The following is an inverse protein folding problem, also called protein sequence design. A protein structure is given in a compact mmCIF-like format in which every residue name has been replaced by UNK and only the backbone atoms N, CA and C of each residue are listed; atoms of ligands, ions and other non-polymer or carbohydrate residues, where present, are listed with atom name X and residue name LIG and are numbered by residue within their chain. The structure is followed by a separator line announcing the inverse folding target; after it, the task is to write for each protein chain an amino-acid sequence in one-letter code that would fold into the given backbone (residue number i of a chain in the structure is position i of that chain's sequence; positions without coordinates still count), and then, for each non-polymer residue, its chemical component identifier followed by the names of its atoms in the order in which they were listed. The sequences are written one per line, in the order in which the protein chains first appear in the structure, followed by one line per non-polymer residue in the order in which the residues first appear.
data_IF_498587238484
#
_entry.id   IF_498587238484
#
_cell.length_a   1.000
_cell.length_b   1.000
_cell.length_c   1.000
_cell.angle_alpha   90.00
_cell.angle_beta   90.00
_cell.angle_gamma   90.00
#
_symmetry.space_group_name_H-M   'P 1'
#
loop_
_entity.id
_entity.type
_entity.pdbx_description
1 polymer ?
#
# COMPACT_ATOMS: atom_id res chain seq x y z
N UNK A 1 -19.43 -10.86 -21.65
CA UNK A 1 -19.23 -10.98 -20.12
C UNK A 1 -20.70 -10.29 -19.15
N UNK A 2 -20.37 -11.33 -18.17
CA UNK A 2 -22.03 -11.08 -16.96
C UNK A 2 -21.91 -9.57 -16.10
N UNK A 3 -22.39 -8.61 -15.88
CA UNK A 3 -22.38 -7.86 -14.96
C UNK A 3 -23.23 -7.07 -13.97
N UNK A 4 -22.89 -7.06 -12.89
CA UNK A 4 -24.35 -6.54 -12.02
C UNK A 4 -25.59 -5.84 -12.18
N UNK A 5 -25.17 -5.39 -13.70
CA UNK A 5 -26.29 -4.41 -14.65
C UNK A 5 -27.20 -5.65 -15.61
N UNK A 6 -26.72 -6.90 -15.49
CA UNK A 6 -27.26 -7.94 -16.78
C UNK A 6 -28.78 -7.80 -16.13
N UNK A 7 -29.93 -7.57 -17.43
CA UNK A 7 -31.28 -7.65 -16.58
C UNK A 7 -31.90 -9.14 -16.91
N UNK A 8 -31.10 -10.11 -17.61
CA UNK A 8 -31.35 -11.91 -17.81
C UNK A 8 -30.75 -11.92 -16.60
N UNK A 9 -30.12 -11.51 -15.34
CA UNK A 9 -29.85 -12.44 -14.02
C UNK A 9 -31.17 -11.52 -13.01
N UNK A 10 -31.52 -12.64 -12.29
CA UNK A 10 -32.88 -12.64 -10.75
C UNK A 10 -31.90 -11.58 -9.89
N UNK A 11 -32.33 -10.61 -9.36
CA UNK A 11 -32.19 -9.78 -8.19
C UNK A 11 -31.21 -10.11 -7.75
N UNK A 12 -31.16 -11.51 -6.85
CA UNK A 12 -29.90 -12.10 -6.30
C UNK A 12 -28.87 -12.20 -7.00
N UNK A 13 -28.49 -12.61 -8.30
CA UNK A 13 -27.29 -12.77 -9.13
C UNK A 13 -26.73 -11.44 -9.44
N UNK A 14 -27.54 -10.51 -9.49
CA UNK A 14 -27.08 -9.23 -10.34
C UNK A 14 -26.64 -8.46 -8.25
N UNK A 15 -26.99 -8.70 -7.25
CA UNK A 15 -26.42 -8.25 -6.17
C UNK A 15 -25.11 -9.08 -5.79
N UNK A 16 -24.84 -10.68 -6.24
CA UNK A 16 -24.22 -11.17 -5.54
C UNK A 16 -22.36 -10.53 -6.72
N UNK A 17 -23.14 -10.39 -7.89
CA UNK A 17 -21.78 -9.32 -8.84
C UNK A 17 -21.52 -7.94 -8.00
N UNK A 18 -22.36 -7.11 -7.71
CA UNK A 18 -22.17 -6.13 -7.20
C UNK A 18 -21.52 -5.77 -6.19
N UNK A 19 -21.75 -7.07 -5.11
CA UNK A 19 -20.79 -6.94 -3.75
C UNK A 19 -19.32 -7.51 -4.22
N UNK A 20 -19.16 -7.79 -5.56
CA UNK A 20 -17.63 -8.39 -5.91
C UNK A 20 -17.12 -6.99 -6.78
N UNK A 21 -17.92 -6.52 -7.30
CA UNK A 21 -17.21 -5.64 -8.35
C UNK A 21 -17.17 -4.24 -6.86
N UNK A 22 -17.87 -4.37 -5.63
CA UNK A 22 -17.71 -2.89 -4.81
C UNK A 22 -16.09 -3.53 -4.64
N UNK A 23 -15.98 -4.58 -3.76
CA UNK A 23 -14.84 -5.03 -3.66
C UNK A 23 -13.63 -5.13 -4.36
N UNK A 24 -13.67 -5.20 -5.64
CA UNK A 24 -12.55 -4.73 -6.43
C UNK A 24 -12.20 -3.47 -6.56
N UNK A 25 -13.84 -2.10 -6.51
CA UNK A 25 -13.63 -1.05 -6.80
C UNK A 25 -12.65 -0.30 -5.64
N UNK A 26 -12.90 -0.72 -4.41
CA UNK A 26 -12.51 -0.63 -3.43
C UNK A 26 -10.87 -0.87 -3.42
N UNK A 27 -10.59 -2.12 -3.16
CA UNK A 27 -9.34 -2.55 -3.77
C UNK A 27 -8.35 -1.63 -4.84
N UNK A 28 -9.33 -1.33 -6.01
CA UNK A 28 -8.23 -0.60 -6.70
C UNK A 28 -8.33 1.07 -6.12
N UNK A 29 -9.23 1.23 -5.42
CA UNK A 29 -9.42 2.65 -4.76
C UNK A 29 -8.08 2.95 -3.50
N UNK A 30 -7.55 1.98 -2.70
CA UNK A 30 -6.66 1.61 -2.33
C UNK A 30 -4.93 1.42 -2.74
N UNK A 31 -5.18 1.37 -3.81
CA UNK A 31 -3.84 0.96 -4.60
C UNK A 31 -3.59 2.32 -5.29
N UNK A 32 -4.49 2.85 -5.78
CA UNK A 32 -4.28 4.56 -6.00
C UNK A 32 -4.06 5.56 -4.66
N UNK A 33 -4.76 5.44 -3.88
CA UNK A 33 -4.34 6.26 -2.67
C UNK A 33 -3.01 5.57 -1.95
N UNK A 34 -2.43 4.73 -1.85
CA UNK A 34 -1.07 4.22 -2.11
C UNK A 34 -0.23 4.70 -2.91
N UNK A 35 -0.20 5.12 -4.08
CA UNK A 35 0.67 5.20 -5.15
C UNK A 35 0.96 6.94 -4.72
N UNK A 36 -0.36 7.56 -4.47
CA UNK A 36 -0.47 9.13 -4.44
C UNK A 36 0.65 9.06 -3.07
N UNK A 37 0.19 8.31 -1.81
CA UNK A 37 1.17 8.61 -1.15
C UNK A 37 2.68 8.44 -1.14
N UNK A 38 3.31 7.74 -2.28
CA UNK A 38 4.23 7.29 -2.57
C UNK A 38 4.81 8.67 -3.43
N UNK A 39 4.10 9.12 -4.41
CA UNK A 39 4.05 10.37 -5.30
C UNK A 39 5.18 11.53 -3.64
N UNK A 40 3.52 11.49 -2.84
CA UNK A 40 4.06 12.87 -1.97
C UNK A 40 5.23 12.69 -1.07
N UNK A 41 5.39 11.69 -0.38
CA UNK A 41 6.78 11.10 -0.39
C UNK A 41 8.29 11.26 -0.68
N UNK A 42 8.14 10.98 -2.28
CA UNK A 42 9.04 11.25 -3.10
C UNK A 42 9.48 12.69 -3.12
N UNK A 43 8.35 13.51 -3.37
CA UNK A 43 8.56 15.05 -3.53
C UNK A 43 8.84 15.41 -2.17
N UNK A 44 8.80 15.22 -0.86
CA UNK A 44 9.35 15.38 0.14
C UNK A 44 10.44 15.03 0.19
N UNK A 45 11.12 14.07 -0.60
CA UNK A 45 12.63 13.49 -0.13
C UNK A 45 13.04 14.70 -0.92
N UNK A 46 13.01 14.92 -2.25
CA UNK A 46 13.48 16.01 -3.42
C UNK A 46 13.50 16.85 -2.77
N UNK A 47 12.87 17.56 -1.96
CA UNK A 47 12.57 19.16 -1.35
C UNK A 47 13.77 18.74 0.03
N UNK A 48 13.73 17.85 0.58
CA UNK A 48 14.41 17.29 1.73
C UNK A 48 16.42 17.63 1.24
N UNK A 49 16.18 16.99 0.12
CA UNK A 49 17.90 16.61 -0.73
C UNK A 49 18.09 18.25 -1.10
N UNK A 50 17.26 19.39 -1.76
CA UNK A 50 17.80 20.59 -1.98
C UNK A 50 18.18 21.60 -0.46
N UNK A 51 18.43 20.66 0.53
CA UNK A 51 18.39 21.51 1.66
C UNK A 51 19.68 21.10 2.41
N UNK A 52 20.08 20.12 1.79
CA UNK A 52 21.41 19.69 2.46
C UNK A 52 22.73 20.56 2.70
N UNK A 53 22.57 21.21 1.66
CA UNK A 53 23.75 21.90 1.36
C UNK A 53 23.59 22.98 2.59
N UNK A 54 23.12 23.29 3.55
CA UNK A 54 22.69 24.55 4.35
C UNK A 54 23.42 23.82 5.46
N UNK A 55 24.03 22.53 5.82
CA UNK A 55 23.91 22.25 7.73
C UNK A 55 25.49 21.57 7.60
N UNK A 56 25.73 22.57 8.52
CA UNK A 56 27.24 22.12 9.29
C UNK A 56 27.53 21.05 9.94
N UNK A 57 28.76 21.04 9.81
CA UNK A 57 29.33 19.55 10.63
C UNK A 57 28.42 19.51 12.34
N UNK A 58 27.54 19.75 12.80
CA UNK A 58 26.58 19.26 14.24
C UNK A 58 25.61 19.02 13.68
N UNK A 59 24.75 19.47 12.51
CA UNK A 59 23.93 18.65 11.90
C UNK A 59 23.98 17.65 11.21
N UNK A 60 25.08 16.97 10.95
CA UNK A 60 25.07 15.83 10.25
C UNK A 60 24.57 14.49 10.55
N UNK A 61 24.36 14.04 11.67
CA UNK A 61 23.87 12.95 12.40
C UNK A 61 22.53 13.15 12.59
N UNK A 62 21.52 14.22 12.65
CA UNK A 62 20.09 14.64 12.43
C UNK A 62 19.67 14.53 10.90
N UNK A 63 20.61 15.10 10.21
CA UNK A 63 20.11 14.84 8.74
C UNK A 63 20.19 13.34 8.26
N UNK A 64 21.50 12.89 8.93
CA UNK A 64 21.47 11.12 8.22
C UNK A 64 19.82 10.56 9.16
N UNK A 65 20.38 10.72 10.17
CA UNK A 65 18.59 10.18 10.71
C UNK A 65 17.38 10.55 10.38
N UNK A 66 17.69 11.89 9.53
CA UNK A 66 16.06 12.13 8.47
C UNK A 66 16.39 11.69 7.17
N UNK A 67 17.68 10.99 6.74
CA UNK A 67 17.37 11.07 5.66
C UNK A 67 16.68 9.26 5.25
N UNK A 68 17.44 8.27 6.40
CA UNK A 68 17.46 7.51 7.11
C UNK A 68 15.65 6.98 7.13
N UNK A 69 15.20 8.05 7.88
CA UNK A 69 13.74 8.02 7.96
C UNK A 69 12.94 8.18 6.52
N UNK A 70 13.36 8.85 5.84
CA UNK A 70 12.61 9.04 4.32
C UNK A 70 12.71 8.07 3.65
N UNK A 71 14.19 7.33 3.47
CA UNK A 71 14.25 6.52 2.65
C UNK A 71 13.49 5.24 3.31
N UNK A 72 13.27 4.90 4.69
CA UNK A 72 12.33 3.90 5.34
C UNK A 72 11.14 3.83 5.06
N UNK A 73 10.44 5.54 4.99
CA UNK A 73 9.14 5.83 4.57
C UNK A 73 8.50 5.31 2.73
N UNK A 74 9.66 5.44 2.33
CA UNK A 74 9.98 5.32 0.95
C UNK A 74 9.86 3.55 0.54
N UNK A 75 10.58 2.83 1.21
CA UNK A 75 10.68 1.68 1.69
C UNK A 75 9.31 0.86 1.96
N UNK A 76 8.40 1.45 2.68
CA UNK A 76 7.22 1.35 2.95
C UNK A 76 6.28 1.50 2.34
N UNK A 77 6.01 2.54 1.94
CA UNK A 77 5.53 2.88 0.85
C UNK A 77 5.39 1.87 -0.55
N UNK A 78 6.59 1.63 -1.10
CA UNK A 78 6.51 0.52 -2.17
C UNK A 78 5.83 -0.84 -1.36
N UNK A 79 6.40 -1.56 -0.36
CA UNK A 79 5.75 -2.49 0.44
C UNK A 79 4.33 -2.53 0.29
N UNK A 80 3.86 -1.33 0.54
CA UNK A 80 2.33 -1.01 0.50
C UNK A 80 1.57 -1.03 -0.56
N UNK A 81 2.13 -0.74 -1.59
CA UNK A 81 1.90 -0.97 -2.91
C UNK A 81 1.83 -1.89 -3.23
N UNK A 82 2.77 -2.79 -2.92
CA UNK A 82 2.80 -4.13 -3.34
C UNK A 82 1.57 -5.15 -3.27
N UNK A 83 1.55 -4.61 -1.81
CA UNK A 83 -0.16 -5.35 -0.99
C UNK A 83 -1.31 -5.13 -1.07
N UNK A 84 -1.38 -4.02 -1.52
CA UNK A 84 -2.59 -3.01 -2.39
C UNK A 84 -2.76 -3.98 -3.95
N UNK A 85 -1.36 -4.41 -4.96
CA UNK A 85 -1.76 -4.65 -5.65
C UNK A 85 -1.98 -6.22 -5.56
N UNK A 86 -1.46 -6.55 -4.95
CA UNK A 86 -1.89 -8.11 -4.74
C UNK A 86 -3.20 -8.59 -4.48
N UNK A 87 -3.94 -7.12 -3.21
CA UNK A 87 -5.10 -7.53 -2.56
C UNK A 87 -6.36 -7.05 -3.70
N UNK A 88 -6.03 -6.27 -4.58
CA UNK A 88 -6.82 -6.09 -5.95
C UNK A 88 -6.72 -7.19 -7.05
N UNK A 89 -5.52 -8.09 -7.01
CA UNK A 89 -5.45 -9.51 -7.91
C UNK A 89 -6.45 -10.02 -7.55
N UNK A 90 -6.45 -10.73 -6.05
CA UNK A 90 -7.40 -11.77 -5.25
C UNK A 90 -8.80 -11.40 -5.30
N UNK A 91 -9.38 -9.75 -5.21
CA UNK A 91 -10.75 -9.55 -5.32
C UNK A 91 -10.92 -9.30 -7.19
N UNK A 92 -10.15 -9.27 -8.16
CA UNK A 92 -10.35 -9.55 -9.62
C UNK A 92 -10.80 -10.91 -9.47
N UNK A 93 -9.53 -12.22 -9.09
CA UNK A 93 -10.11 -13.20 -9.13
C UNK A 93 -11.38 -13.76 -8.78
N UNK A 94 -11.75 -12.79 -7.62
CA UNK A 94 -12.36 -13.42 -6.64
C UNK A 94 -14.14 -13.16 -7.51
N UNK A 95 -14.26 -11.70 -8.12
CA UNK A 95 -14.98 -11.18 -9.39
C UNK A 95 -15.12 -12.31 -10.37
N UNK A 96 -14.33 -12.72 -10.64
CA UNK A 96 -13.99 -13.81 -12.04
C UNK A 96 -15.22 -15.03 -11.21
N UNK A 97 -14.55 -15.38 -10.09
CA UNK A 97 -15.16 -16.85 -9.53
C UNK A 97 -16.91 -16.35 -9.27
N UNK A 98 -17.11 -14.98 -9.01
CA UNK A 98 -18.42 -14.69 -9.04
C UNK A 98 -19.39 -14.86 -9.88
N UNK A 99 -18.77 -14.31 -11.24
CA UNK A 99 -19.35 -14.74 -12.53
C UNK A 99 -19.16 -15.82 -13.05
N UNK A 100 -18.54 -16.48 -12.80
CA UNK A 100 -18.66 -17.85 -13.45
C UNK A 100 -19.63 -18.73 -12.36
N UNK A 101 -19.63 -18.80 -10.87
CA UNK A 101 -20.50 -19.19 -10.14
C UNK A 101 -22.22 -18.91 -10.50
N UNK A 102 -22.31 -17.11 -11.07
CA UNK A 102 -23.73 -16.80 -11.96
C UNK A 102 -23.88 -17.55 -12.67
N UNK A 103 -23.13 -18.05 -13.38
CA UNK A 103 -23.10 -18.06 -14.95
C UNK A 103 -23.94 -19.69 -14.55
N UNK A 104 -22.88 -20.46 -14.10
CA UNK A 104 -23.19 -21.85 -13.67
C UNK A 104 -25.11 -22.16 -12.47
N UNK A 105 -25.32 -21.22 -12.02
CA UNK A 105 -26.21 -21.37 -10.77
C UNK A 105 -27.43 -21.13 -11.75
N UNK A 106 -27.68 -20.25 -13.03
CA UNK A 106 -28.96 -19.99 -13.52
C UNK A 106 -28.79 -20.25 -15.39
N UNK A 107 -27.75 -21.49 -14.62
CA UNK A 107 -27.46 -22.59 -16.37
C UNK A 107 -27.21 -21.73 -17.68
N UNK A 108 -26.20 -20.60 -17.48
CA UNK A 108 -26.78 -19.82 -18.71
C UNK A 108 -25.18 -20.43 -18.77
N UNK A 109 -23.88 -20.96 -18.57
CA UNK A 109 -22.64 -22.00 -18.63
C UNK A 109 -22.43 -22.84 -17.89
N UNK A 110 -21.62 -23.86 -18.51
CA UNK A 110 -20.77 -24.28 -17.31
C UNK A 110 -19.40 -24.94 -17.45
N UNK A 111 -19.03 -23.31 -16.88
CA UNK A 111 -17.91 -22.89 -16.56
C UNK A 111 -16.91 -23.80 -15.59
N UNK A 112 -15.85 -24.64 -15.59
CA UNK A 112 -14.96 -25.13 -14.83
C UNK A 112 -14.30 -23.96 -13.83
N UNK A 113 -14.95 -24.59 -12.27
CA UNK A 113 -14.22 -23.63 -11.25
C UNK A 113 -13.56 -23.57 -10.76
N UNK A 114 -12.35 -25.25 -10.98
CA UNK A 114 -11.54 -25.37 -10.42
C UNK A 114 -10.14 -24.46 -10.43
N UNK A 115 -10.01 -24.41 -11.45
CA UNK A 115 -8.80 -23.45 -12.17
C UNK A 115 -8.87 -22.05 -11.07
N UNK A 116 -10.15 -21.35 -11.76
CA UNK A 116 -10.02 -19.68 -10.72
C UNK A 116 -9.97 -20.29 -9.03
N UNK A 117 -10.45 -21.49 -8.89
CA UNK A 117 -10.47 -21.82 -7.15
C UNK A 117 -8.78 -21.78 -7.31
N UNK A 118 -8.10 -22.41 -7.71
CA UNK A 118 -6.35 -23.12 -7.40
C UNK A 118 -5.59 -21.26 -7.50
N UNK A 119 -6.36 -20.76 -8.28
CA UNK A 119 -5.74 -19.26 -9.08
C UNK A 119 -6.22 -18.56 -7.56
N UNK A 120 -7.34 -18.39 -7.05
CA UNK A 120 -7.18 -17.65 -5.94
C UNK A 120 -7.10 -18.19 -4.98
N UNK A 121 -6.51 -19.26 -4.66
CA UNK A 121 -5.86 -19.88 -3.48
C UNK A 121 -3.96 -19.32 -3.53
N UNK A 122 -3.59 -19.36 -4.74
CA UNK A 122 -2.27 -18.96 -4.99
C UNK A 122 -2.00 -17.59 -5.35
N UNK A 123 -2.91 -16.59 -5.42
CA UNK A 123 -2.65 -15.16 -5.26
C UNK A 123 -2.99 -14.91 -3.42
N UNK A 124 -3.73 -15.64 -2.93
CA UNK A 124 -3.87 -15.16 -1.36
C UNK A 124 -2.45 -15.63 -0.68
N UNK A 125 -1.97 -16.54 -1.18
CA UNK A 125 -0.62 -16.93 -0.82
C UNK A 125 0.65 -15.59 -0.57
N UNK A 126 0.47 -15.52 -1.98
CA UNK A 126 1.02 -14.36 -2.78
C UNK A 126 0.95 -12.93 -1.61
N UNK A 127 -0.30 -12.43 -1.63
CA UNK A 127 -0.78 -11.63 -0.56
C UNK A 127 -0.10 -11.05 0.40
N UNK A 128 -0.31 -12.73 1.24
CA UNK A 128 0.00 -12.68 2.48
C UNK A 128 1.69 -12.57 2.63
N UNK A 129 2.55 -13.17 1.57
CA UNK A 129 3.89 -12.85 1.75
C UNK A 129 4.15 -11.24 1.59
N UNK A 130 3.77 -10.36 0.88
CA UNK A 130 3.17 -9.12 0.15
C UNK A 130 3.34 -8.45 1.90
N UNK A 131 2.05 -8.78 2.68
CA UNK A 131 1.79 -8.38 3.97
C UNK A 131 2.68 -8.58 4.73
N UNK A 132 3.28 -10.02 4.81
CA UNK A 132 4.17 -10.28 5.83
C UNK A 132 5.54 -9.52 5.48
N UNK A 133 5.85 -9.17 3.87
CA UNK A 133 7.38 -7.43 4.04
C UNK A 133 6.76 -6.48 4.07
N UNK A 134 5.34 -5.76 4.19
CA UNK A 134 5.15 -4.57 4.71
C UNK A 134 5.15 -4.45 6.19
N UNK A 135 5.32 -5.61 7.19
CA UNK A 135 4.93 -5.18 8.36
C UNK A 135 6.62 -5.71 8.54
N UNK A 136 7.76 -5.82 8.19
CA UNK A 136 8.99 -5.59 8.09
C UNK A 136 9.33 -4.26 7.93
N UNK A 137 8.52 -3.91 6.89
CA UNK A 137 9.14 -2.76 6.65
C UNK A 137 8.72 -1.45 8.01
N UNK A 138 7.14 -1.59 7.99
CA UNK A 138 6.59 -0.97 9.39
C UNK A 138 8.08 -1.08 10.41
N UNK A 139 8.38 -1.95 10.78
CA UNK A 139 9.41 -2.34 11.91
C UNK A 139 11.11 -1.63 12.10
N UNK A 140 11.48 -1.34 10.94
CA UNK A 140 12.55 -0.68 10.25
C UNK A 140 11.88 0.82 10.24
N UNK A 141 10.73 1.55 9.38
CA UNK A 141 10.47 2.61 10.27
C UNK A 141 10.46 3.58 11.35
N UNK A 142 9.93 2.23 12.10
CA UNK A 142 9.65 2.32 13.30
C UNK A 142 11.55 2.35 14.41
N UNK A 143 11.90 1.56 14.25
CA UNK A 143 13.58 2.10 14.00
C UNK A 143 14.39 3.26 13.79
N UNK A 144 14.16 3.79 12.70
CA UNK A 144 14.44 4.46 11.88
C UNK A 144 14.02 5.66 12.54
N UNK A 145 12.86 6.23 13.05
CA UNK A 145 11.97 6.82 13.80
C UNK A 145 12.88 7.30 15.17
N UNK A 146 13.07 6.20 15.85
CA UNK A 146 13.76 6.05 17.54
C UNK A 146 15.02 6.45 17.36
N UNK A 147 15.84 6.48 16.24
CA UNK A 147 17.15 6.86 15.81
C UNK A 147 16.84 8.47 15.37
N UNK A 148 16.29 8.79 14.60
CA UNK A 148 15.59 10.17 14.76
C UNK A 148 15.55 10.96 15.94
N UNK A 149 14.73 10.59 16.86
CA UNK A 149 14.05 11.09 18.11
C UNK A 149 15.54 11.13 19.01
N UNK A 150 16.51 9.98 18.79
CA UNK A 150 17.67 10.35 19.93
C UNK A 150 18.82 10.69 19.64
N UNK A 151 18.89 11.53 18.01
CA UNK A 151 19.91 12.81 17.26
C UNK A 151 19.26 13.68 17.48
N UNK A 152 18.14 13.96 17.57
CA UNK A 152 17.24 15.66 17.61
C UNK A 152 17.45 15.86 19.27
N UNK A 153 17.02 14.94 20.01
CA UNK A 153 17.08 14.73 21.56
C UNK A 153 18.80 15.45 21.90
N UNK A 154 19.61 14.96 21.24
CA UNK A 154 20.97 15.11 21.62
C UNK A 154 21.20 16.10 21.13
N UNK A 155 20.62 16.78 19.56
CA UNK A 155 21.25 17.96 19.03
C UNK A 155 20.67 19.03 19.90
N UNK A 156 19.00 18.88 20.82
CA UNK A 156 18.59 19.75 21.03
C UNK A 156 19.24 20.19 22.77
N UNK A 157 19.81 19.09 23.57
CA UNK A 157 20.25 19.41 24.41
C UNK A 157 21.60 19.67 24.71
N UNK A 158 22.58 20.10 23.33
CA UNK A 158 23.94 20.97 23.03
C UNK A 158 23.35 22.83 22.62
N UNK A 159 22.30 22.80 23.04
CA UNK A 159 21.73 24.24 22.68
C UNK A 159 21.74 24.61 21.34
N UNK A 160 21.58 23.84 20.47
CA UNK A 160 21.97 24.49 18.89
C UNK A 160 20.06 24.57 18.78
N UNK A 161 20.15 26.45 18.68
CA UNK A 161 18.54 26.71 18.11
C UNK A 161 18.55 26.68 16.65
N UNK A 162 19.50 25.80 16.43
CA UNK A 162 18.84 25.26 14.72
C UNK A 162 18.28 23.62 14.59
N UNK A 163 17.97 23.56 15.79
CA UNK A 163 17.17 22.11 16.48
C UNK A 163 15.75 21.97 16.03
N UNK A 164 15.18 23.34 16.41
CA UNK A 164 13.95 24.33 16.05
C UNK A 164 13.73 24.15 14.47
N UNK A 165 14.36 24.36 13.88
CA UNK A 165 14.36 25.09 12.64
C UNK A 165 14.27 23.07 11.54
N UNK A 166 14.26 22.14 11.97
CA UNK A 166 13.95 20.87 11.14
C UNK A 166 13.28 20.94 11.25
N UNK A 167 11.68 21.17 11.97
CA UNK A 167 10.08 21.08 12.36
C UNK A 167 9.15 22.17 11.36
N UNK A 168 9.71 23.45 11.42
CA UNK A 168 8.45 24.60 11.25
C UNK A 168 8.53 24.59 9.51
N UNK A 169 9.22 23.70 8.61
CA UNK A 169 8.81 23.58 7.30
C UNK A 169 8.07 21.98 6.74
#
# INVERSE_FOLDING_TARGET
MIRSTDPRLPSEGRRRLAEAEDDLAVSLGQLRARREEQEDIVATISRFEDLDDLWEREGQSLMQSRRSLLEARLILADKLIEEAEARAAVDEARLRLARAEVLLRYALAAPDLEPVRAEIASLVRERDRRVAASERAKTELGRATDRLWRDYATAASRGGRRANALWLE
#
